data_IF_415080347365
#
_entry.id   IF_415080347365
#
_cell.length_a   1.000
_cell.length_b   1.000
_cell.length_c   1.000
_cell.angle_alpha   90.00
_cell.angle_beta   90.00
_cell.angle_gamma   90.00
#
_symmetry.space_group_name_H-M   'P 1'
#
loop_
_entity.id
_entity.type
_entity.pdbx_description
1 polymer ?
#
# COMPACT_ATOMS: atom_id res chain seq x y z
N UNK A 1 -1.44 8.69 36.78
CA UNK A 1 -0.99 10.08 36.12
C UNK A 1 -1.45 10.34 35.36
N UNK A 2 -1.45 11.51 34.40
CA UNK A 2 -1.58 11.72 32.94
C UNK A 2 -0.80 11.78 32.18
N UNK A 3 0.38 11.75 32.46
CA UNK A 3 1.61 11.44 31.57
C UNK A 3 1.75 10.01 31.00
N UNK A 4 1.37 8.76 32.03
CA UNK A 4 1.76 7.53 31.95
C UNK A 4 0.40 7.46 30.94
N UNK A 5 -1.25 7.89 31.22
CA UNK A 5 -1.96 7.45 30.11
C UNK A 5 -1.68 8.04 28.75
N UNK A 6 -1.38 9.33 28.76
CA UNK A 6 -0.63 9.49 27.38
C UNK A 6 0.39 8.83 26.59
N UNK A 7 1.18 8.78 27.37
CA UNK A 7 2.25 7.92 26.96
C UNK A 7 1.92 6.08 26.74
N UNK A 8 1.11 5.60 27.29
CA UNK A 8 0.24 4.44 27.18
C UNK A 8 -0.34 4.66 25.50
N UNK A 9 -1.35 5.67 25.48
CA UNK A 9 -1.71 5.73 24.75
C UNK A 9 -0.86 6.12 23.17
N UNK A 10 0.18 6.48 23.09
CA UNK A 10 1.20 7.02 22.35
C UNK A 10 2.04 5.45 21.78
N UNK A 11 2.35 4.99 22.81
CA UNK A 11 3.43 3.54 22.52
C UNK A 11 2.31 2.40 22.11
N UNK A 12 0.83 2.37 21.94
CA UNK A 12 0.29 1.37 21.06
C UNK A 12 0.34 1.78 19.83
N UNK A 13 0.65 2.93 19.23
CA UNK A 13 0.42 3.31 17.92
C UNK A 13 2.08 2.96 17.22
N UNK A 14 3.02 3.45 17.91
CA UNK A 14 4.25 3.02 18.28
C UNK A 14 5.04 2.19 17.76
N UNK A 15 4.48 1.12 18.87
CA UNK A 15 4.69 -0.49 19.10
C UNK A 15 4.09 -1.29 17.33
N UNK A 16 2.72 -0.24 17.08
CA UNK A 16 2.02 -0.79 15.77
C UNK A 16 2.82 -0.24 14.70
N UNK A 17 3.25 0.54 14.54
CA UNK A 17 4.00 1.24 13.70
C UNK A 17 5.35 0.91 13.57
N UNK A 18 6.21 0.03 14.37
CA UNK A 18 7.24 -0.96 14.34
C UNK A 18 7.21 -2.04 13.74
N UNK A 19 6.02 -2.67 14.28
CA UNK A 19 5.76 -4.26 13.93
C UNK A 19 5.11 -4.04 12.31
N UNK A 20 4.10 -2.86 11.89
CA UNK A 20 4.08 -3.15 10.39
C UNK A 20 5.63 -2.42 9.54
N UNK A 21 6.61 -1.29 10.15
CA UNK A 21 7.71 -1.51 9.79
C UNK A 21 8.65 -3.15 9.40
N UNK A 22 8.19 -3.76 10.04
CA UNK A 22 9.31 -5.09 9.85
C UNK A 22 8.81 -5.81 8.95
N UNK A 23 7.28 -6.16 9.20
CA UNK A 23 6.43 -7.10 7.66
C UNK A 23 6.71 -6.28 6.59
N UNK A 24 6.68 -4.87 6.08
CA UNK A 24 6.68 -4.02 5.52
C UNK A 24 8.77 -4.33 4.65
N UNK A 25 9.59 -4.46 5.76
CA UNK A 25 11.03 -4.56 5.43
C UNK A 25 11.36 -6.11 5.28
N UNK A 26 10.09 -7.00 5.36
CA UNK A 26 10.12 -8.35 5.01
C UNK A 26 9.87 -9.11 3.61
N UNK A 27 8.75 -8.07 3.18
CA UNK A 27 8.19 -7.56 2.35
C UNK A 27 8.82 -7.13 0.90
N UNK A 28 10.23 -6.59 1.40
CA UNK A 28 10.82 -6.14 0.09
C UNK A 28 12.22 -7.34 -0.18
N UNK A 29 12.43 -8.52 1.47
CA UNK A 29 13.74 -8.99 1.17
C UNK A 29 13.09 -10.15 0.98
N UNK A 30 12.33 -11.19 1.40
CA UNK A 30 12.11 -11.94 1.04
C UNK A 30 11.82 -12.60 -0.62
N UNK A 31 11.43 -11.32 -1.44
CA UNK A 31 11.34 -11.49 -2.87
C UNK A 31 12.04 -12.05 -3.58
N UNK A 32 13.44 -11.50 -3.21
CA UNK A 32 14.84 -11.81 -3.13
C UNK A 32 15.65 -12.81 -3.05
N UNK A 33 14.90 -13.23 -2.55
CA UNK A 33 14.98 -14.88 -1.50
C UNK A 33 14.32 -15.65 -2.64
N UNK A 34 13.35 -15.61 -3.33
CA UNK A 34 12.61 -16.83 -4.18
C UNK A 34 11.22 -16.76 -3.22
N UNK A 35 11.23 -16.16 -2.07
CA UNK A 35 9.94 -16.47 -0.95
C UNK A 35 8.60 -15.66 -0.62
N UNK A 36 7.76 -16.17 -0.72
CA UNK A 36 6.49 -15.22 -0.61
C UNK A 36 6.30 -14.67 0.85
N UNK A 37 6.49 -13.29 1.15
CA UNK A 37 6.29 -13.06 2.30
C UNK A 37 5.06 -13.79 3.09
N UNK A 38 3.99 -14.05 2.82
CA UNK A 38 2.70 -14.32 3.34
C UNK A 38 3.15 -15.62 3.59
N UNK A 39 3.49 -16.82 2.64
CA UNK A 39 3.48 -18.02 3.29
C UNK A 39 4.45 -17.98 4.63
N UNK A 40 5.39 -17.02 4.64
CA UNK A 40 6.49 -17.10 6.22
C UNK A 40 5.85 -16.72 6.99
N UNK A 41 5.00 -15.23 6.86
CA UNK A 41 3.54 -14.63 7.73
C UNK A 41 2.88 -16.10 7.86
N UNK A 42 2.09 -16.50 7.70
CA UNK A 42 1.64 -17.24 7.46
C UNK A 42 2.06 -19.05 8.57
N UNK A 43 3.22 -19.69 8.29
CA UNK A 43 3.98 -20.51 8.95
C UNK A 43 4.03 -19.86 10.08
N UNK A 44 4.53 -18.60 10.42
CA UNK A 44 5.38 -17.86 11.69
C UNK A 44 3.96 -18.15 12.74
N UNK A 45 2.47 -17.29 12.45
CA UNK A 45 1.48 -17.17 12.71
C UNK A 45 0.84 -18.44 13.70
N UNK A 46 1.36 -19.68 12.96
CA UNK A 46 1.24 -21.12 13.77
C UNK A 46 1.51 -20.82 15.15
N UNK A 47 2.73 -20.26 16.01
CA UNK A 47 3.59 -20.25 17.17
C UNK A 47 2.42 -19.25 17.75
N UNK A 48 1.54 -19.45 18.68
CA UNK A 48 0.78 -18.74 19.59
C UNK A 48 0.91 -17.12 20.39
N UNK A 49 1.99 -17.05 20.37
CA UNK A 49 2.87 -15.65 20.73
C UNK A 49 3.38 -14.98 19.88
N UNK A 50 3.13 -15.49 17.81
CA UNK A 50 3.19 -14.51 17.07
C UNK A 50 1.77 -13.86 16.69
N UNK A 51 2.35 -12.45 16.62
CA UNK A 51 1.11 -11.41 16.27
C UNK A 51 1.45 -10.89 15.06
N UNK A 52 0.22 -11.64 14.14
CA UNK A 52 0.68 -11.05 12.56
C UNK A 52 0.30 -9.96 12.18
N UNK A 53 0.91 -9.01 11.64
CA UNK A 53 0.59 -7.72 10.97
C UNK A 53 0.95 -8.35 9.07
N UNK A 54 0.09 -7.10 8.07
CA UNK A 54 0.38 -7.71 7.23
C UNK A 54 0.88 -6.40 6.55
N UNK A 55 2.11 -6.33 5.51
CA UNK A 55 2.88 -5.41 4.69
C UNK A 55 1.44 -4.58 3.75
N UNK A 56 2.46 -3.76 3.29
CA UNK A 56 1.55 -2.90 2.55
C UNK A 56 1.82 -1.93 1.64
N UNK A 57 1.09 -1.17 1.16
CA UNK A 57 1.92 0.01 -0.09
C UNK A 57 2.44 1.05 0.93
N UNK A 58 2.49 1.75 2.30
CA UNK A 58 2.67 2.13 3.31
C UNK A 58 1.69 2.35 4.54
N UNK A 59 1.75 3.46 5.13
CA UNK A 59 1.05 3.44 6.74
C UNK A 59 0.28 4.75 6.64
N UNK A 60 -0.54 4.88 6.52
CA UNK A 60 -1.46 6.01 6.71
C UNK A 60 -2.29 6.29 7.89
N UNK A 61 -2.97 7.57 7.74
CA UNK A 61 -4.15 7.94 9.26
C UNK A 61 -3.22 8.88 10.14
N UNK A 62 -4.05 9.44 11.03
CA UNK A 62 -3.64 10.59 11.64
C UNK A 62 -2.80 9.77 13.13
N UNK A 63 -3.14 8.54 13.67
CA UNK A 63 -2.14 8.22 15.13
C UNK A 63 -0.70 8.01 14.64
N UNK A 64 -0.79 6.69 13.66
CA UNK A 64 -0.38 5.39 13.39
C UNK A 64 1.38 6.16 12.65
N UNK A 65 1.39 6.82 11.90
CA UNK A 65 2.05 7.55 11.12
C UNK A 65 2.62 9.25 11.74
N UNK A 66 2.15 9.59 12.71
CA UNK A 66 2.58 10.66 13.53
C UNK A 66 2.75 10.69 14.97
N UNK A 67 2.25 9.44 15.76
CA UNK A 67 2.37 9.53 16.99
C UNK A 67 4.08 9.12 17.50
N UNK A 68 4.75 8.28 16.45
CA UNK A 68 5.86 7.99 16.31
C UNK A 68 7.11 9.42 16.61
N UNK A 69 6.76 10.51 15.87
CA UNK A 69 7.77 11.42 15.90
C UNK A 69 7.20 12.55 17.14
N UNK A 70 6.11 12.19 18.11
CA UNK A 70 6.16 12.92 19.15
C UNK A 70 7.00 12.25 20.12
N UNK A 71 7.35 10.83 20.12
CA UNK A 71 7.75 10.03 20.55
C UNK A 71 9.19 10.77 20.89
N UNK A 72 9.70 10.34 19.30
CA UNK A 72 11.29 10.59 19.09
C UNK A 72 11.49 12.21 19.56
N UNK A 73 10.68 13.53 19.36
CA UNK A 73 10.94 14.82 19.85
C UNK A 73 11.17 14.34 21.14
N UNK A 74 10.11 14.02 22.32
CA UNK A 74 10.33 13.57 23.37
C UNK A 74 11.17 12.81 23.86
N UNK A 75 12.00 12.46 23.25
CA UNK A 75 13.63 11.60 23.52
C UNK A 75 14.58 12.49 23.25
N UNK A 76 14.40 12.75 22.04
CA UNK A 76 15.20 14.65 22.06
C UNK A 76 15.72 14.92 22.86
N UNK A 77 14.61 15.27 23.81
CA UNK A 77 14.52 16.75 24.30
C UNK A 77 14.92 16.29 25.49
N UNK A 78 14.95 14.97 25.78
CA UNK A 78 16.19 14.38 27.14
C UNK A 78 17.39 13.48 26.71
N UNK A 79 17.66 13.89 25.50
CA UNK A 79 18.91 13.83 25.02
C UNK A 79 19.11 12.07 24.82
N UNK A 80 18.37 11.20 24.22
CA UNK A 80 18.01 9.98 24.15
C UNK A 80 17.46 9.55 22.84
N UNK A 81 18.18 9.09 21.90
CA UNK A 81 17.91 8.54 20.51
C UNK A 81 16.63 7.75 20.10
N UNK A 82 15.79 7.85 19.77
CA UNK A 82 14.82 6.95 19.16
C UNK A 82 15.18 6.17 18.26
N UNK A 83 16.25 5.10 18.31
CA UNK A 83 16.86 4.56 16.71
C UNK A 83 15.76 3.98 16.64
N UNK A 84 15.08 3.02 17.01
CA UNK A 84 14.37 2.04 16.52
C UNK A 84 13.12 2.44 15.70
N UNK A 85 12.42 3.70 16.77
CA UNK A 85 10.74 4.19 16.00
C UNK A 85 11.66 4.72 14.80
N UNK A 86 12.63 5.69 14.38
CA UNK A 86 13.41 6.69 13.45
C UNK A 86 13.16 5.55 12.40
N UNK A 87 14.04 4.32 12.48
CA UNK A 87 14.13 3.11 11.34
C UNK A 87 12.86 2.81 11.16
N UNK A 88 12.08 2.57 12.19
CA UNK A 88 10.77 2.09 11.09
C UNK A 88 9.80 3.11 10.32
N UNK A 89 9.72 4.77 10.84
CA UNK A 89 9.54 5.43 10.34
C UNK A 89 10.05 5.51 8.95
N UNK A 90 11.38 5.28 8.64
CA UNK A 90 11.81 5.41 7.43
C UNK A 90 11.51 4.08 6.37
N UNK A 91 11.61 2.80 6.88
CA UNK A 91 11.17 1.78 6.39
C UNK A 91 9.29 2.07 5.50
N UNK A 92 8.23 2.30 6.68
CA UNK A 92 6.84 2.84 6.39
C UNK A 92 7.16 3.68 5.40
N UNK A 93 7.97 5.02 5.91
CA UNK A 93 7.65 5.93 4.73
C UNK A 93 8.54 6.00 2.75
N UNK A 94 9.22 4.82 3.20
CA UNK A 94 9.20 4.33 1.98
C UNK A 94 8.93 3.66 0.83
N UNK A 95 8.22 2.43 1.79
CA UNK A 95 7.32 1.54 0.59
C UNK A 95 6.33 2.38 -0.24
N UNK A 96 5.80 3.31 -0.56
CA UNK A 96 5.25 3.91 -1.62
C UNK A 96 6.11 3.86 -2.69
N UNK A 97 7.53 4.48 -2.44
CA UNK A 97 8.36 4.63 -3.03
C UNK A 97 9.01 2.89 -3.98
N UNK A 98 9.13 2.39 -3.03
CA UNK A 98 9.54 1.04 -3.32
C UNK A 98 8.54 0.15 -4.13
N UNK A 99 7.32 0.63 -3.70
CA UNK A 99 6.17 -0.09 -4.64
C UNK A 99 5.97 0.68 -5.95
N UNK A 100 6.53 1.71 -6.63
CA UNK A 100 6.18 2.62 -7.58
C UNK A 100 7.31 2.07 -8.18
N UNK A 101 8.39 1.70 -7.71
CA UNK A 101 9.67 1.21 -8.92
C UNK A 101 9.19 -0.40 -8.99
N UNK A 102 8.98 -1.12 -8.34
CA UNK A 102 8.36 -2.60 -8.32
C UNK A 102 7.09 -2.60 -9.79
N UNK A 103 6.15 -1.43 -9.52
CA UNK A 103 5.41 -1.33 -10.94
C UNK A 103 6.18 -1.21 -12.22
N UNK A 104 7.34 0.19 -11.74
CA UNK A 104 7.66 -0.08 -13.04
C UNK A 104 8.50 -0.85 -13.66
N UNK A 105 9.04 -2.05 -12.94
CA UNK A 105 9.79 -2.25 -13.29
C UNK A 105 8.57 -3.44 -14.26
N UNK A 106 7.28 -4.27 -13.56
CA UNK A 106 6.23 -5.27 -13.88
C UNK A 106 5.73 -4.00 -15.16
N UNK A 107 5.86 -3.22 -15.60
CA UNK A 107 5.36 -2.50 -16.53
C UNK A 107 6.18 -2.96 -17.75
N UNK A 108 7.57 -2.41 -17.24
CA UNK A 108 9.07 -3.19 -18.43
C UNK A 108 8.88 -4.13 -19.06
N UNK A 109 8.85 -5.11 -17.64
CA UNK A 109 8.72 -6.23 -18.13
C UNK A 109 7.94 -6.44 -18.92
N UNK A 110 6.39 -5.93 -19.23
CA UNK A 110 5.20 -6.24 -19.89
C UNK A 110 5.54 -5.46 -21.07
N UNK A 111 6.36 -4.61 -21.96
CA UNK A 111 6.52 -3.79 -22.67
C UNK A 111 5.75 -3.22 -22.96
N UNK A 112 5.30 -2.32 -21.65
CA UNK A 112 4.51 -0.89 -21.50
C UNK A 112 5.30 0.32 -21.12
N UNK A 113 6.34 1.37 -22.56
CA UNK A 113 6.68 2.24 -21.82
C UNK A 113 6.18 3.21 -20.80
N UNK A 114 6.97 3.80 -19.46
CA UNK A 114 6.54 4.98 -18.77
C UNK A 114 5.85 6.00 -19.30
N UNK A 115 6.14 6.28 -20.32
CA UNK A 115 5.38 8.10 -20.45
C UNK A 115 4.22 7.85 -21.38
N UNK A 116 3.98 5.82 -21.58
CA UNK A 116 2.38 5.85 -22.46
C UNK A 116 1.18 4.91 -21.70
N UNK A 117 2.20 4.39 -19.81
CA UNK A 117 1.52 3.95 -19.04
C UNK A 117 0.68 4.26 -18.21
N UNK A 118 -0.79 3.47 -17.72
CA UNK A 118 -1.89 4.25 -17.45
C UNK A 118 -1.93 2.89 -16.01
N UNK A 119 -1.71 3.54 -14.84
CA UNK A 119 -1.97 2.53 -13.65
C UNK A 119 -3.71 3.01 -13.26
N UNK A 120 -4.30 2.05 -13.39
CA UNK A 120 -5.37 2.28 -12.16
C UNK A 120 -5.07 1.94 -10.68
N UNK A 121 -5.61 3.15 -9.65
CA UNK A 121 -5.21 2.65 -8.14
C UNK A 121 -6.83 2.55 -7.74
N UNK A 122 -7.02 1.72 -6.62
CA UNK A 122 -7.68 1.47 -6.54
C UNK A 122 -8.44 1.63 -4.84
N UNK A 123 -8.43 2.31 -4.36
CA UNK A 123 -8.91 3.15 -2.73
C UNK A 123 -8.20 3.78 -2.79
N UNK A 124 -8.17 5.27 -2.36
CA UNK A 124 -6.99 6.74 -2.30
C UNK A 124 -7.31 6.59 -0.68
N UNK A 125 -8.63 6.29 0.20
CA UNK A 125 -8.70 6.24 1.60
C UNK A 125 -7.35 5.92 2.22
N UNK A 126 -7.07 6.67 3.28
CA UNK A 126 -5.80 5.99 4.20
C UNK A 126 -6.54 4.26 5.07
N UNK A 127 -7.60 4.22 5.34
CA UNK A 127 -8.56 2.88 5.56
C UNK A 127 -9.87 2.43 4.89
N UNK A 128 -10.01 1.15 5.22
CA UNK A 128 -11.09 0.94 4.38
C UNK A 128 -12.78 1.51 4.70
N UNK A 129 -13.59 1.51 4.15
CA UNK A 129 -14.77 2.07 4.52
C UNK A 129 -14.75 2.98 5.15
N UNK A 130 -13.59 4.25 5.35
CA UNK A 130 -13.60 5.26 5.53
C UNK A 130 -13.07 6.40 4.42
N UNK A 131 -14.22 7.08 4.61
CA UNK A 131 -13.83 8.19 3.47
C UNK A 131 -12.79 9.60 3.74
N UNK A 132 -12.06 8.63 3.88
CA UNK A 132 -10.85 10.31 4.72
C UNK A 132 -9.25 9.97 4.01
N UNK A 133 -9.10 10.62 2.84
CA UNK A 133 -7.91 10.69 2.39
C UNK A 133 -6.70 11.27 2.83
N UNK A 134 -6.41 11.72 4.59
CA UNK A 134 -5.53 12.15 4.99
C UNK A 134 -4.31 11.42 5.05
N UNK A 135 -3.27 12.18 5.44
CA UNK A 135 -2.36 10.66 5.09
C UNK A 135 -2.84 9.59 4.48
N UNK A 136 -3.13 9.52 3.44
CA UNK A 136 -3.22 8.50 2.76
C UNK A 136 -1.69 7.69 2.10
N UNK A 137 -1.53 6.65 1.80
CA UNK A 137 0.06 6.25 1.03
C UNK A 137 -0.27 6.03 0.03
N UNK A 138 -1.69 6.37 -0.88
CA UNK A 138 -1.73 6.26 -2.20
C UNK A 138 -1.10 7.47 -2.61
N UNK A 139 -1.32 8.87 -1.71
CA UNK A 139 -0.44 10.09 -1.89
C UNK A 139 1.07 10.23 -2.86
N UNK A 140 1.76 9.44 -1.80
CA UNK A 140 3.17 9.99 -2.25
C UNK A 140 3.38 8.50 -3.06
N UNK A 141 2.59 7.01 -3.09
CA UNK A 141 2.56 6.25 -4.58
C UNK A 141 2.36 7.05 -5.35
N UNK A 142 1.24 8.00 -5.50
CA UNK A 142 1.00 8.22 -6.71
C UNK A 142 2.30 9.38 -7.45
N UNK A 143 2.95 10.27 -6.22
CA UNK A 143 3.95 11.34 -6.84
C UNK A 143 5.17 10.24 -7.28
N UNK A 144 5.37 9.03 -6.67
CA UNK A 144 6.47 8.10 -7.13
C UNK A 144 6.12 7.94 -8.61
N UNK A 145 4.64 7.46 -8.98
CA UNK A 145 4.77 6.86 -10.26
C UNK A 145 4.40 8.43 -11.03
N UNK A 146 4.13 9.11 -11.08
CA UNK A 146 4.19 10.57 -11.86
C UNK A 146 5.73 10.92 -12.37
N UNK A 147 6.63 10.51 -11.02
CA UNK A 147 8.09 11.37 -11.27
C UNK A 147 8.51 10.10 -12.10
N UNK A 148 7.94 8.56 -12.53
CA UNK A 148 8.35 8.37 -13.60
C UNK A 148 7.60 8.32 -15.22
N UNK A 149 6.85 9.29 -15.05
CA UNK A 149 6.05 9.23 -16.46
C UNK A 149 4.96 8.41 -16.41
N UNK A 150 4.82 7.71 -15.44
CA UNK A 150 3.39 6.90 -15.50
C UNK A 150 1.78 7.50 -14.51
N UNK A 151 0.89 7.59 -15.72
CA UNK A 151 -0.24 8.32 -15.59
C UNK A 151 -0.80 7.20 -15.13
N UNK A 152 -1.81 8.46 -13.00
CA UNK A 152 -2.05 7.49 -12.27
C UNK A 152 -3.68 8.09 -12.99
N UNK A 153 -4.75 7.33 -12.39
CA UNK A 153 -6.24 7.35 -11.92
C UNK A 153 -6.53 6.87 -11.24
N UNK A 154 -7.18 7.50 -10.60
CA UNK A 154 -8.06 6.35 -9.09
C UNK A 154 -9.64 6.21 -9.07
N UNK A 155 -9.25 5.15 -8.53
CA UNK A 155 -10.95 5.15 -8.02
C UNK A 155 -11.38 5.07 -6.25
N UNK A 156 -12.17 5.68 -5.89
CA UNK A 156 -12.53 5.59 -4.22
C UNK A 156 -14.02 5.83 -3.94
N UNK A 157 -14.78 4.59 -3.87
CA UNK A 157 -16.23 4.86 -3.43
C UNK A 157 -16.70 5.51 -1.97
N UNK A 158 -15.78 5.84 -1.45
CA UNK A 158 -15.87 7.06 -0.35
C UNK A 158 -15.27 8.36 -0.56
N UNK A 159 -14.29 8.07 -1.70
CA UNK A 159 -13.96 9.96 -1.24
C UNK A 159 -14.71 10.89 -2.64
N UNK A 160 -14.96 12.06 -2.79
CA UNK A 160 -15.38 12.89 -3.57
C UNK A 160 -14.09 12.96 -4.51
N UNK A 161 -14.62 13.43 -6.02
CA UNK A 161 -13.71 13.71 -6.31
C UNK A 161 -12.76 14.79 -6.59
N UNK A 162 -13.41 16.28 -5.81
CA UNK A 162 -12.99 17.12 -5.30
C UNK A 162 -11.90 17.33 -4.31
N UNK A 163 -11.83 15.75 -3.77
CA UNK A 163 -10.53 15.76 -2.21
C UNK A 163 -9.61 14.88 -3.43
N UNK A 164 -9.77 14.94 -4.70
CA UNK A 164 -8.03 14.21 -5.21
C UNK A 164 -7.25 15.09 -5.76
N UNK A 165 -6.00 14.85 -6.15
CA UNK A 165 -5.17 16.12 -6.29
C UNK A 165 -5.66 16.37 -7.83
N UNK A 166 -5.29 17.28 -8.40
CA UNK A 166 -5.20 17.75 -9.66
C UNK A 166 -4.55 16.88 -10.92
N UNK A 167 -3.14 15.75 -10.29
CA UNK A 167 -2.43 15.39 -11.13
C UNK A 167 -3.02 14.05 -11.16
N UNK A 168 -4.20 13.43 -10.80
CA UNK A 168 -4.68 11.88 -10.48
C UNK A 168 -6.26 12.32 -11.40
N UNK A 169 -6.81 11.94 -12.61
CA UNK A 169 -7.53 11.37 -13.33
C UNK A 169 -8.68 10.60 -12.53
N UNK A 170 -9.62 11.19 -12.08
CA UNK A 170 -10.57 10.37 -11.41
C UNK A 170 -11.27 9.28 -12.04
N UNK A 171 -11.51 8.46 -11.30
CA UNK A 171 -12.80 7.38 -12.00
C UNK A 171 -13.99 7.24 -11.27
N UNK A 172 -15.29 7.75 -11.92
CA UNK A 172 -16.16 7.91 -11.63
C UNK A 172 -16.78 6.82 -11.10
N UNK A 173 -17.24 5.92 -12.10
CA UNK A 173 -17.42 4.27 -12.41
C UNK A 173 -16.90 3.16 -13.03
N UNK A 174 -16.20 2.42 -12.13
CA UNK A 174 -15.35 1.51 -12.30
C UNK A 174 -15.97 0.35 -13.29
N UNK A 175 -17.41 0.05 -13.28
CA UNK A 175 -17.36 -0.33 -14.49
C UNK A 175 -17.51 -0.38 -15.61
N UNK A 176 -17.13 1.04 -15.96
CA UNK A 176 -16.71 1.69 -17.43
C UNK A 176 -15.62 1.33 -17.75
N UNK A 177 -14.86 1.55 -16.46
CA UNK A 177 -13.28 1.56 -16.23
C UNK A 177 -12.26 1.05 -17.76
N UNK A 178 -11.65 1.63 -18.82
CA UNK A 178 -11.10 0.70 -19.19
C UNK A 178 -9.71 1.17 -19.60
N UNK A 179 -8.97 1.06 -20.52
CA UNK A 179 -8.15 1.13 -21.15
C UNK A 179 -6.54 1.60 -20.37
N UNK A 180 -6.25 0.76 -19.07
CA UNK A 180 -5.28 0.80 -18.22
C UNK A 180 -3.85 -0.34 -18.09
N UNK A 181 -3.05 -0.37 -17.99
CA UNK A 181 -1.99 -1.22 -17.85
C UNK A 181 -1.89 -2.12 -17.04
N UNK A 182 -2.17 -1.31 -15.58
CA UNK A 182 -2.04 -1.83 -14.68
C UNK A 182 -3.13 -1.69 -13.39
N UNK A 183 -3.97 -2.42 -13.16
CA UNK A 183 -4.43 -2.33 -11.20
C UNK A 183 -3.81 -1.99 -9.93
N UNK A 184 -3.75 -1.04 -9.08
CA UNK A 184 -3.30 -1.31 -7.92
C UNK A 184 -4.23 -1.37 -6.96
N UNK A 185 -4.15 -2.29 -6.10
CA UNK A 185 -5.26 -2.23 -4.65
C UNK A 185 -4.55 -1.66 -3.87
N UNK A 186 -4.49 -0.39 -3.25
CA UNK A 186 -3.72 0.91 -2.29
C UNK A 186 -4.61 0.23 -0.72
N UNK A 187 -6.02 0.99 -1.16
CA UNK A 187 -7.23 0.71 0.19
C UNK A 187 -8.21 -0.31 -0.12
N UNK A 188 -8.32 -1.66 0.74
CA UNK A 188 -9.20 -2.81 0.72
C UNK A 188 -10.59 -2.46 0.78
N UNK A 189 -11.37 -1.57 0.58
CA UNK A 189 -12.80 -1.07 0.34
C UNK A 189 -13.55 -2.31 0.02
N UNK A 190 -14.26 -2.72 0.14
CA UNK A 190 -15.47 -3.56 0.23
C UNK A 190 -15.90 -3.52 -1.78
N UNK A 191 -16.20 -2.61 -2.21
CA UNK A 191 -16.47 -2.29 -3.47
C UNK A 191 -14.94 -2.21 -4.47
N UNK A 192 -13.43 -2.28 -3.98
CA UNK A 192 -12.76 -2.04 -4.49
C UNK A 192 -12.25 -3.96 -4.58
N UNK A 193 -12.20 -4.49 -3.78
CA UNK A 193 -12.32 -6.17 -3.48
C UNK A 193 -13.00 -6.63 -4.52
N UNK A 194 -14.12 -6.60 -4.05
CA UNK A 194 -15.28 -6.99 -4.83
C UNK A 194 -15.82 -6.80 -6.36
N UNK A 195 -15.31 -6.07 -6.87
CA UNK A 195 -15.25 -5.68 -8.79
C UNK A 195 -15.24 -6.83 -9.48
N UNK A 196 -16.33 -6.32 -10.63
CA UNK A 196 -16.17 -7.44 -11.32
C UNK A 196 -14.63 -7.39 -12.05
N UNK A 197 -13.91 -8.58 -11.74
CA UNK A 197 -12.40 -8.75 -12.47
C UNK A 197 -12.50 -9.14 -13.28
N UNK A 198 -13.17 -10.63 -13.98
CA UNK A 198 -12.94 -10.50 -15.23
C UNK A 198 -13.44 -9.76 -16.63
N UNK A 199 -14.75 -8.67 -16.08
CA UNK A 199 -15.23 -8.07 -16.86
C UNK A 199 -14.07 -6.53 -17.46
N UNK A 200 -13.47 -6.37 -15.96
CA UNK A 200 -12.63 -4.96 -15.98
C UNK A 200 -11.61 -5.77 -16.77
N UNK A 201 -10.53 -6.57 -16.21
CA UNK A 201 -9.94 -7.41 -17.11
C UNK A 201 -10.11 -7.59 -18.95
N UNK A 202 -11.02 -7.62 -19.10
CA UNK A 202 -11.40 -7.64 -20.68
C UNK A 202 -11.20 -5.97 -21.76
N UNK A 203 -11.32 -5.40 -20.69
CA UNK A 203 -11.46 -3.51 -21.14
C UNK A 203 -9.88 -3.17 -20.35
N UNK A 204 -8.99 -3.81 -20.06
CA UNK A 204 -7.69 -3.48 -20.13
C UNK A 204 -6.64 -3.93 -21.29
N UNK A 205 -5.80 -2.38 -21.14
CA UNK A 205 -4.66 -2.95 -22.67
C UNK A 205 -3.59 -3.71 -22.41
N UNK A 206 -3.44 -3.76 -20.90
CA UNK A 206 -2.69 -5.33 -20.52
C UNK A 206 -3.52 -5.49 -18.76
N UNK A 207 -4.33 -6.95 -18.66
CA UNK A 207 -4.68 -7.37 -17.69
C UNK A 207 -3.46 -7.97 -16.07
N UNK A 208 -2.89 -6.79 -15.93
CA UNK A 208 -1.89 -6.73 -14.71
C UNK A 208 -2.40 -6.16 -13.46
N UNK A 209 -2.05 -7.00 -12.31
CA UNK A 209 -2.43 -6.65 -11.13
C UNK A 209 -1.81 -6.58 -10.09
N UNK A 210 -1.58 -5.93 -9.26
CA UNK A 210 -0.65 -5.44 -8.01
C UNK A 210 -1.62 -5.21 -6.88
N UNK A 211 -1.44 -6.43 -5.42
CA UNK A 211 -2.70 -6.83 -4.40
C UNK A 211 -1.61 -5.72 -3.62
N UNK A 212 -1.51 -4.80 -3.20
CA UNK A 212 -1.07 -4.06 -2.87
C UNK A 212 -1.41 -4.38 -0.77
N UNK A 213 -2.30 -4.77 -0.77
CA UNK A 213 -2.60 -5.57 0.34
C UNK A 213 -3.02 -6.72 1.20
N UNK A 214 -2.46 -7.70 0.32
CA UNK A 214 -2.50 -9.37 0.74
C UNK A 214 -3.39 -9.50 0.61
N UNK A 215 -4.72 -8.96 0.15
CA UNK A 215 -6.19 -9.90 0.40
C UNK A 215 -7.18 -10.00 -0.88
N UNK A 216 -6.49 -10.20 -1.48
CA UNK A 216 -7.03 -10.63 -3.27
C UNK A 216 -6.62 -12.44 -3.60
N UNK A 217 -7.81 -12.82 -3.69
CA UNK A 217 -7.50 -14.21 -4.20
C UNK A 217 -7.04 -13.97 -5.55
N UNK A 218 -5.44 -14.11 -5.20
CA UNK A 218 -4.77 -14.47 -6.42
C UNK A 218 -4.57 -15.29 -7.82
N UNK A 219 -5.15 -16.51 -7.04
CA UNK A 219 -5.37 -17.78 -7.94
C UNK A 219 -6.48 -17.45 -9.07
N UNK A 220 -7.56 -17.17 -8.03
CA UNK A 220 -8.53 -17.25 -9.13
C UNK A 220 -8.57 -15.59 -9.94
N UNK A 221 -7.87 -14.91 -9.37
CA UNK A 221 -8.05 -14.18 -10.76
C UNK A 221 -7.13 -14.45 -11.75
N UNK A 222 -6.18 -14.81 -11.40
CA UNK A 222 -5.06 -15.33 -12.43
C UNK A 222 -6.11 -16.20 -13.66
N UNK A 223 -6.75 -17.01 -13.06
CA UNK A 223 -7.39 -17.89 -13.57
C UNK A 223 -8.52 -17.27 -15.08
N UNK A 224 -8.71 -15.82 -14.17
CA UNK A 224 -9.60 -14.83 -15.63
C UNK A 224 -8.98 -14.21 -16.69
N UNK A 225 -6.94 -15.00 -16.44
CA UNK A 225 -5.90 -13.93 -17.34
C UNK A 225 -5.71 -12.95 -16.62
N UNK A 226 -5.30 -12.82 -16.01
CA UNK A 226 -4.32 -11.69 -15.28
C UNK A 226 -3.75 -12.13 -14.89
N UNK A 227 -2.13 -11.04 -15.19
CA UNK A 227 -0.97 -11.26 -14.86
C UNK A 227 -1.01 -10.50 -12.93
N UNK A 228 -0.94 -11.46 -12.20
CA UNK A 228 -1.15 -11.05 -11.18
C UNK A 228 0.02 -10.85 -9.86
N UNK A 229 0.69 -10.09 -8.83
CA UNK A 229 1.67 -9.67 -8.72
C UNK A 229 0.76 -9.03 -7.16
N UNK A 230 1.57 -8.96 -5.96
CA UNK A 230 1.76 -8.41 -4.55
C UNK A 230 2.53 -7.74 -3.96
N UNK A 231 2.36 -7.49 -3.31
CA UNK A 231 3.85 -6.41 -1.93
C UNK A 231 3.88 -8.26 -1.29
N UNK A 232 5.09 -8.36 -1.62
CA UNK A 232 5.97 -9.21 -1.07
C UNK A 232 6.03 -10.71 -1.45
N UNK A 233 5.49 -10.78 -2.95
CA UNK A 233 5.52 -11.83 -3.62
C UNK A 233 6.42 -11.59 -4.44
N UNK A 234 7.59 -12.68 -4.86
CA UNK A 234 8.50 -13.06 -6.25
C UNK A 234 7.63 -12.67 -7.25
N UNK A 235 8.98 -11.76 -8.06
CA UNK A 235 8.42 -11.49 -9.46
C UNK A 235 8.22 -12.88 -10.78
#
# INVERSE_FOLDING_TARGET
>A
KLEVAEAAKGIENVQRDINIALVNELARIFPELGVDVEDVLSAAATKWNFHRYTPGVGVGGHCIPVDPYYMMQRAADVGVPAELITAARAVNRTMPLHVATVINEILYKASVPSGSAKVLMLGWSYKAEVGDPRETPAEPLTEALLSKDIAVYAYDPHIESSQFPEEVTVVEDITTASGFDLVILVTAHEKCVNIDWDGLGKRMRKPILYDGRRVLNLEKISEMGWQVHAVGKPQ
#
